data_IF_610648863212
#
_entry.id   IF_610648863212
#
_cell.length_a   1.000
_cell.length_b   1.000
_cell.length_c   1.000
_cell.angle_alpha   90.00
_cell.angle_beta   90.00
_cell.angle_gamma   90.00
#
_symmetry.space_group_name_H-M   'P 1'
#
loop_
_entity.id
_entity.type
_entity.pdbx_description
1 polymer ?
#
# COMPACT_ATOMS: atom_id res chain seq x y z
N UNK A 1 24.61 -5.99 0.53
CA UNK A 1 24.48 -6.36 -0.91
C UNK A 1 24.54 -5.56 -1.99
N UNK A 2 25.63 -5.26 -2.57
CA UNK A 2 25.19 -4.06 -4.02
C UNK A 2 23.62 -4.16 -4.85
N UNK A 3 23.08 -2.87 -4.60
CA UNK A 3 21.62 -2.88 -5.71
C UNK A 3 22.09 -3.88 -6.84
N UNK A 4 23.21 -3.64 -7.85
CA UNK A 4 23.43 -4.74 -9.02
C UNK A 4 22.88 -5.97 -8.58
N UNK A 5 23.40 -6.83 -7.61
CA UNK A 5 23.26 -8.09 -7.43
C UNK A 5 21.31 -8.36 -6.95
N UNK A 6 21.44 -7.43 -6.40
CA UNK A 6 19.81 -7.34 -5.92
C UNK A 6 18.96 -7.32 -6.95
N UNK A 7 19.22 -6.59 -8.21
CA UNK A 7 18.33 -7.06 -9.26
C UNK A 7 18.78 -7.63 -10.29
N UNK A 8 19.81 -8.19 -10.18
CA UNK A 8 20.01 -9.68 -11.21
C UNK A 8 18.94 -10.63 -10.43
N UNK A 9 19.31 -11.07 -9.12
CA UNK A 9 18.09 -11.65 -8.34
C UNK A 9 16.63 -11.54 -8.37
N UNK A 10 16.27 -10.54 -9.00
CA UNK A 10 14.76 -10.11 -8.92
C UNK A 10 14.36 -10.53 -10.47
N UNK A 11 15.75 -10.45 -11.29
CA UNK A 11 15.49 -10.74 -13.01
C UNK A 11 15.19 -12.58 -12.66
N UNK A 12 15.86 -12.80 -11.75
CA UNK A 12 16.02 -14.86 -11.88
C UNK A 12 14.89 -15.23 -10.88
N UNK A 13 14.13 -14.48 -10.40
CA UNK A 13 12.68 -14.64 -9.40
C UNK A 13 11.45 -14.36 -10.17
N UNK A 14 11.16 -13.04 -11.04
CA UNK A 14 10.33 -12.90 -11.80
C UNK A 14 10.39 -14.06 -13.21
N UNK A 15 11.60 -14.30 -13.77
CA UNK A 15 11.71 -15.37 -14.46
C UNK A 15 11.47 -16.92 -14.12
N UNK A 16 11.57 -16.93 -12.81
CA UNK A 16 11.17 -18.17 -12.17
C UNK A 16 9.71 -18.49 -12.09
N UNK A 17 9.22 -17.17 -11.14
CA UNK A 17 7.96 -17.23 -10.84
C UNK A 17 6.89 -16.73 -11.91
N UNK A 18 7.01 -16.54 -13.11
CA UNK A 18 6.10 -16.50 -14.10
C UNK A 18 6.24 -17.98 -14.35
N UNK A 19 7.32 -18.60 -14.77
CA UNK A 19 7.51 -20.02 -15.71
C UNK A 19 6.73 -20.66 -14.52
N UNK A 20 6.65 -20.67 -13.09
CA UNK A 20 6.23 -21.95 -12.02
C UNK A 20 4.84 -21.77 -11.81
N UNK A 21 4.05 -20.37 -11.55
CA UNK A 21 3.39 -19.85 -11.00
C UNK A 21 2.19 -19.08 -11.66
N UNK A 22 2.42 -18.71 -13.23
CA UNK A 22 2.52 -17.76 -13.91
C UNK A 22 2.03 -16.38 -13.32
N UNK A 23 2.72 -16.37 -12.51
CA UNK A 23 3.17 -14.71 -11.45
C UNK A 23 3.74 -13.65 -12.73
N UNK A 24 2.62 -12.64 -12.67
CA UNK A 24 3.20 -11.70 -13.23
C UNK A 24 4.17 -10.86 -12.83
N UNK A 25 5.23 -10.71 -13.66
CA UNK A 25 6.62 -10.18 -13.47
C UNK A 25 6.40 -8.73 -13.10
N UNK A 26 5.52 -7.98 -13.41
CA UNK A 26 5.23 -6.01 -12.69
C UNK A 26 5.18 -6.43 -11.33
N UNK A 27 3.56 -7.64 -11.24
CA UNK A 27 3.28 -7.83 -9.50
C UNK A 27 4.42 -8.45 -8.87
N UNK A 28 5.31 -9.07 -9.48
CA UNK A 28 6.54 -9.40 -8.50
C UNK A 28 7.45 -8.25 -8.14
N UNK A 29 7.32 -7.54 -9.22
CA UNK A 29 8.54 -6.41 -8.85
C UNK A 29 7.81 -5.06 -8.08
N UNK A 30 6.71 -4.98 -8.01
CA UNK A 30 6.03 -4.23 -6.66
C UNK A 30 5.46 -4.48 -5.71
N UNK A 31 5.28 -5.89 -5.66
CA UNK A 31 4.87 -6.34 -4.24
C UNK A 31 5.82 -7.15 -3.56
N UNK A 32 7.24 -7.91 -3.96
CA UNK A 32 8.37 -8.25 -3.72
C UNK A 32 9.38 -7.56 -3.10
N UNK A 33 9.85 -7.77 -1.57
CA UNK A 33 11.40 -7.29 -1.15
C UNK A 33 12.12 -8.35 -0.84
N UNK A 34 13.74 -7.87 -0.99
CA UNK A 34 14.75 -9.38 -0.61
C UNK A 34 14.96 -8.80 0.45
N UNK A 35 15.08 -9.71 1.49
CA UNK A 35 14.76 -10.22 2.52
C UNK A 35 16.53 -10.90 3.22
N UNK A 36 17.27 -11.65 2.53
CA UNK A 36 17.85 -11.67 2.98
C UNK A 36 18.64 -12.95 2.60
N UNK A 37 19.58 -14.28 2.81
CA UNK A 37 19.96 -15.39 2.89
C UNK A 37 19.65 -16.17 3.92
N UNK A 38 19.35 -17.35 3.17
CA UNK A 38 18.89 -18.80 4.86
C UNK A 38 19.60 -19.56 4.27
N UNK A 39 19.86 -20.53 5.28
CA UNK A 39 20.30 -21.58 5.11
C UNK A 39 22.28 -22.07 5.08
N UNK A 40 22.66 -23.29 4.77
CA UNK A 40 24.32 -22.96 5.38
C UNK A 40 25.07 -23.90 3.95
N UNK A 41 26.54 -23.67 3.45
CA UNK A 41 26.65 -24.47 1.93
C UNK A 41 26.08 -24.42 1.32
N UNK A 42 25.80 -25.34 1.07
CA UNK A 42 25.14 -25.91 -0.35
C UNK A 42 23.78 -25.20 -0.68
N UNK A 43 22.77 -25.57 0.32
CA UNK A 43 21.45 -25.02 0.64
C UNK A 43 21.25 -23.43 1.06
N UNK A 44 22.41 -22.99 0.68
CA UNK A 44 22.02 -21.34 0.75
C UNK A 44 20.81 -21.16 -0.17
N UNK A 45 19.76 -20.18 0.34
CA UNK A 45 18.62 -19.40 -0.22
C UNK A 45 18.53 -18.00 -0.42
N UNK A 46 17.94 -17.83 -1.12
CA UNK A 46 17.32 -16.34 -1.41
C UNK A 46 15.98 -16.02 -0.96
N UNK A 47 15.84 -14.89 -0.06
CA UNK A 47 14.40 -15.02 0.86
C UNK A 47 13.70 -13.57 -0.18
N UNK A 48 12.92 -14.02 -0.35
CA UNK A 48 11.59 -12.66 -0.66
C UNK A 48 10.38 -12.69 -0.10
N UNK A 49 10.16 -11.50 0.33
CA UNK A 49 8.88 -11.65 0.98
C UNK A 49 8.13 -10.75 0.48
N UNK A 50 6.18 -10.69 0.29
CA UNK A 50 5.65 -9.47 -0.19
C UNK A 50 5.73 -8.35 1.06
N UNK A 51 5.37 -7.44 0.32
CA UNK A 51 5.66 -6.13 1.40
C UNK A 51 4.09 -5.39 2.22
N UNK A 52 2.90 -6.42 1.24
CA UNK A 52 1.67 -6.26 2.17
C UNK A 52 1.62 -7.13 3.02
N UNK A 53 2.34 -8.40 2.69
CA UNK A 53 1.43 -10.12 3.61
C UNK A 53 3.17 -10.12 4.40
N UNK A 54 2.71 -11.56 5.04
CA UNK A 54 3.90 -12.29 5.36
C UNK A 54 4.13 -13.28 4.60
N UNK A 55 3.75 -13.59 2.79
CA UNK A 55 3.59 -14.83 2.33
C UNK A 55 5.44 -14.05 1.43
N UNK A 56 5.96 -15.44 1.30
CA UNK A 56 7.28 -15.44 0.98
C UNK A 56 7.91 -16.48 0.16
N UNK A 57 8.39 -15.84 -1.11
CA UNK A 57 9.33 -17.10 -2.26
C UNK A 57 10.75 -17.10 -1.99
N UNK A 58 11.21 -18.57 -2.05
CA UNK A 58 12.54 -18.89 -1.86
C UNK A 58 13.20 -19.26 -3.12
N UNK A 59 14.35 -18.39 -3.33
CA UNK A 59 14.72 -18.47 -4.68
C UNK A 59 16.56 -19.37 -4.48
N UNK A 60 15.90 -20.60 -4.95
CA UNK A 60 17.58 -21.46 -5.33
C UNK A 60 18.19 -21.35 -6.53
N UNK A 61 18.90 -20.84 -6.83
CA UNK A 61 20.00 -20.24 -7.89
C UNK A 61 17.85 -20.04 -8.99
N UNK A 62 17.73 -20.88 -9.85
CA UNK A 62 16.52 -20.27 -10.84
C UNK A 62 15.45 -21.12 -10.50
N UNK A 63 14.96 -21.65 -9.51
CA UNK A 63 13.96 -22.00 -9.04
C UNK A 63 13.24 -21.27 -7.47
N UNK A 64 11.87 -21.23 -7.66
CA UNK A 64 11.00 -20.68 -6.93
C UNK A 64 10.61 -21.25 -5.91
N UNK A 65 10.05 -21.53 -5.10
CA UNK A 65 9.30 -22.09 -4.35
C UNK A 65 8.74 -21.03 -3.12
N UNK A 66 7.35 -21.44 -3.17
CA UNK A 66 6.22 -20.90 -2.62
C UNK A 66 6.20 -21.07 -0.93
N UNK A 67 6.73 -20.24 0.09
CA UNK A 67 6.87 -20.85 1.44
C UNK A 67 5.70 -20.95 1.83
N UNK A 68 5.03 -22.24 1.75
CA UNK A 68 3.45 -21.99 2.35
C UNK A 68 3.45 -22.44 3.66
N UNK A 69 4.66 -22.10 4.99
CA UNK A 69 5.02 -22.53 6.40
C UNK A 69 5.61 -21.59 7.06
N UNK A 70 5.51 -20.36 7.88
CA UNK A 70 6.61 -20.73 8.87
C UNK A 70 5.66 -20.11 9.66
N UNK A 71 5.67 -20.48 11.44
CA UNK A 71 5.16 -20.56 12.20
C UNK A 71 3.36 -21.38 11.84
N UNK A 72 3.02 -20.39 12.49
CA UNK A 72 1.10 -21.27 13.00
C UNK A 72 0.16 -20.63 11.69
N UNK A 73 0.30 -19.11 10.81
CA UNK A 73 -0.51 -19.31 9.61
C UNK A 73 -0.06 -19.46 8.13
N UNK A 74 -0.97 -19.92 7.57
CA UNK A 74 -0.37 -20.45 6.19
C UNK A 74 -0.25 -18.88 5.41
N UNK A 75 0.95 -19.34 4.69
CA UNK A 75 0.96 -17.96 3.84
C UNK A 75 0.87 -19.01 2.24
N UNK A 76 0.50 -17.78 1.80
CA UNK A 76 -0.10 -18.31 0.17
C UNK A 76 -1.19 -18.23 0.05
N UNK A 77 -2.28 -17.67 0.17
CA UNK A 77 -3.73 -17.76 -0.13
C UNK A 77 -4.37 -17.95 -1.05
N UNK A 78 -5.11 -18.53 -1.84
CA UNK A 78 -5.65 -18.07 -3.49
C UNK A 78 -5.77 -16.82 -3.90
N UNK A 79 -6.61 -16.26 -2.89
CA UNK A 79 -6.31 -14.60 -3.37
C UNK A 79 -5.43 -14.12 -3.30
N UNK A 80 -3.91 -14.17 -2.63
CA UNK A 80 -2.87 -13.61 -3.23
C UNK A 80 -2.07 -14.26 -4.13
N UNK A 81 -2.16 -15.66 -4.43
CA UNK A 81 -1.79 -16.22 -5.35
C UNK A 81 -2.56 -15.72 -6.99
N UNK A 82 -3.72 -15.68 -7.15
CA UNK A 82 -4.44 -14.61 -8.03
C UNK A 82 -4.32 -13.12 -8.11
N UNK A 83 -4.37 -12.36 -6.95
CA UNK A 83 -3.08 -11.23 -7.14
C UNK A 83 -2.10 -11.28 -7.79
N UNK A 84 -1.47 -12.20 -7.67
CA UNK A 84 -0.15 -12.70 -8.39
C UNK A 84 0.01 -12.97 -9.48
N UNK A 85 -1.18 -13.86 -10.44
CA UNK A 85 -1.75 -14.01 -11.93
C UNK A 85 -1.93 -13.20 -12.20
N UNK A 86 -2.50 -11.70 -11.71
CA UNK A 86 -3.05 -10.88 -12.67
C UNK A 86 -2.53 -10.09 -13.77
N UNK A 87 -3.54 -10.13 -14.84
CA UNK A 87 -2.36 -9.38 -16.11
C UNK A 87 -2.01 -7.91 -16.15
N UNK A 88 -1.76 -7.63 -16.97
CA UNK A 88 -1.31 -6.21 -17.51
C UNK A 88 -1.96 -5.27 -17.05
N UNK A 89 -3.56 -5.62 -18.13
CA UNK A 89 -4.70 -5.18 -18.19
C UNK A 89 -5.52 -5.04 -16.89
N UNK A 90 -5.45 -5.93 -15.92
CA UNK A 90 -5.80 -6.13 -14.62
C UNK A 90 -5.07 -5.16 -13.66
N UNK A 91 -3.51 -5.10 -13.35
CA UNK A 91 -2.67 -4.50 -12.60
C UNK A 91 -3.18 -2.89 -13.20
N UNK A 92 -3.18 -2.49 -14.81
CA UNK A 92 -3.40 -1.29 -14.75
C UNK A 92 -4.71 -0.50 -14.51
N UNK A 93 -5.64 -1.31 -14.81
CA UNK A 93 -6.56 -1.10 -14.25
C UNK A 93 -7.29 -0.86 -12.44
N UNK A 94 -6.37 -1.54 -11.81
CA UNK A 94 -6.11 -1.66 -10.36
C UNK A 94 -5.63 -0.37 -10.14
N UNK A 95 -4.42 0.21 -10.88
CA UNK A 95 -3.67 1.24 -10.44
C UNK A 95 -4.75 2.60 -10.79
N UNK A 96 -5.21 2.47 -12.00
CA UNK A 96 -6.49 3.39 -12.57
C UNK A 96 -7.52 3.88 -11.51
N UNK A 97 -8.09 3.10 -10.95
CA UNK A 97 -9.28 3.06 -9.50
C UNK A 97 -8.47 3.68 -9.01
N UNK A 98 -7.50 3.35 -8.77
CA UNK A 98 -6.77 3.70 -7.31
C UNK A 98 -6.43 5.39 -7.44
N UNK A 99 -6.07 6.00 -8.57
CA UNK A 99 -6.11 7.22 -8.97
C UNK A 99 -7.37 8.09 -8.88
N UNK A 100 -8.49 7.28 -9.71
CA UNK A 100 -9.31 8.18 -9.78
C UNK A 100 -10.36 7.96 -8.12
N UNK A 101 -9.83 7.13 -7.34
CA UNK A 101 -10.12 7.23 -5.95
C UNK A 101 -9.30 8.59 -5.38
N UNK A 102 -8.13 8.65 -5.27
CA UNK A 102 -7.29 9.74 -5.11
C UNK A 102 -7.98 11.20 -5.82
N UNK A 103 -8.22 11.03 -6.91
CA UNK A 103 -8.54 12.37 -7.82
C UNK A 103 -9.79 12.85 -7.15
N UNK A 104 -10.66 11.85 -7.07
CA UNK A 104 -11.96 12.03 -6.28
C UNK A 104 -12.05 12.96 -5.09
N UNK A 105 -10.68 11.94 -4.33
CA UNK A 105 -10.55 12.35 -2.74
C UNK A 105 -10.28 14.37 -2.86
N UNK A 106 -9.17 13.99 -3.66
CA UNK A 106 -8.69 15.57 -3.54
C UNK A 106 -10.17 16.57 -3.86
N UNK A 107 -10.96 16.15 -4.83
CA UNK A 107 -11.64 17.17 -5.11
C UNK A 107 -13.03 16.73 -4.36
N UNK A 108 -13.67 16.24 -2.94
CA UNK A 108 -14.53 15.78 -2.72
C UNK A 108 -15.22 17.10 -1.59
N UNK A 109 -16.01 17.44 -1.51
CA UNK A 109 -16.83 18.30 -0.54
C UNK A 109 -15.93 18.15 0.95
N UNK A 110 -16.54 16.69 1.44
CA UNK A 110 -15.74 16.51 2.28
C UNK A 110 -14.73 16.85 2.85
N UNK A 111 -13.70 16.31 1.91
CA UNK A 111 -12.00 16.59 2.08
C UNK A 111 -11.60 18.43 2.43
N UNK A 112 -11.97 18.91 1.15
CA UNK A 112 -12.40 20.17 1.23
C UNK A 112 -12.62 21.12 2.36
N UNK A 113 -13.78 20.45 2.79
CA UNK A 113 -14.53 21.14 4.06
C UNK A 113 -13.35 20.63 5.29
N UNK A 114 -12.79 19.58 5.30
CA UNK A 114 -12.02 19.35 6.25
C UNK A 114 -10.71 19.25 6.53
N UNK A 115 -10.03 19.73 5.57
CA UNK A 115 -8.70 19.65 4.74
C UNK A 115 -7.75 20.60 5.83
N UNK A 116 -8.36 21.56 6.00
CA UNK A 116 -7.79 22.15 7.21
C UNK A 116 -7.80 21.90 8.66
N UNK A 117 -8.27 21.14 9.11
CA UNK A 117 -8.87 19.99 10.18
C UNK A 117 -8.02 18.72 10.42
N UNK A 118 -7.71 17.88 8.91
CA UNK A 118 -6.67 17.00 9.15
C UNK A 118 -5.32 17.57 9.06
N UNK A 119 -5.12 18.62 8.46
CA UNK A 119 -3.60 18.56 8.04
C UNK A 119 -3.07 19.82 9.81
N UNK A 120 -3.78 19.99 10.35
CA UNK A 120 -3.79 20.45 11.89
C UNK A 120 -2.73 19.14 12.74
N UNK A 121 -2.59 18.49 12.46
CA UNK A 121 -2.30 16.97 12.67
C UNK A 121 -0.83 16.26 12.36
N UNK A 122 -0.29 17.17 11.46
CA UNK A 122 0.94 16.81 10.98
C UNK A 122 1.73 18.00 11.11
N UNK A 123 2.64 17.39 12.10
CA UNK A 123 4.11 18.40 12.64
C UNK A 123 4.96 19.55 11.52
N UNK A 124 4.82 18.98 10.25
CA UNK A 124 5.01 20.04 9.16
C UNK A 124 4.08 20.71 8.43
N UNK A 125 3.20 20.40 8.85
CA UNK A 125 2.11 21.45 8.39
C UNK A 125 2.15 23.05 8.81
N UNK A 126 1.99 24.25 8.89
CA UNK A 126 1.99 25.46 9.33
C UNK A 126 0.88 25.47 10.36
N UNK A 127 -0.36 24.85 10.46
CA UNK A 127 -1.18 25.10 11.36
C UNK A 127 -1.12 23.86 11.98
N UNK A 128 -0.61 23.54 12.57
CA UNK A 128 0.14 22.12 13.67
C UNK A 128 -0.22 22.87 15.05
N UNK A 129 -1.27 21.52 15.51
CA UNK A 129 -1.48 22.01 16.53
C UNK A 129 -1.26 20.95 17.69
N UNK A 130 -0.20 20.92 18.44
CA UNK A 130 0.37 20.52 19.58
C UNK A 130 -0.40 19.35 20.72
N UNK A 131 -0.38 18.36 21.09
CA UNK A 131 -1.25 18.04 21.76
C UNK A 131 -2.41 17.15 21.57
N UNK A 132 -2.37 16.63 20.22
CA UNK A 132 -3.76 15.83 19.38
C UNK A 132 -3.11 14.70 19.42
N UNK A 133 -4.69 13.78 18.58
CA UNK A 133 -4.27 12.65 18.32
C UNK A 133 -3.71 12.52 17.00
N UNK A 134 -2.84 11.46 16.36
CA UNK A 134 -2.63 11.18 15.42
C UNK A 134 -2.79 11.70 14.49
N UNK A 135 -2.34 11.69 12.91
CA UNK A 135 -3.66 11.98 12.03
C UNK A 135 -4.30 10.97 11.25
N UNK A 136 -4.30 9.96 11.67
CA UNK A 136 -5.15 8.44 11.45
C UNK A 136 -6.21 8.39 12.31
N UNK A 137 -6.05 8.39 13.85
CA UNK A 137 -6.74 8.41 14.86
C UNK A 137 -7.99 9.77 14.49
N UNK A 138 -7.31 11.06 14.23
CA UNK A 138 -8.13 12.13 13.91
C UNK A 138 -8.57 11.94 13.20
N UNK A 139 -8.72 11.73 11.97
CA UNK A 139 -9.86 11.36 10.68
C UNK A 139 -10.35 10.07 11.04
N UNK A 140 -10.20 9.06 11.54
CA UNK A 140 -11.53 7.94 12.32
C UNK A 140 -12.50 9.03 12.68
N UNK A 141 -11.98 9.45 14.21
CA UNK A 141 -12.98 10.11 15.05
C UNK A 141 -13.71 11.31 14.38
N UNK A 142 -13.07 12.20 13.53
CA UNK A 142 -14.22 12.95 12.10
C UNK A 142 -15.13 11.95 11.54
N UNK A 143 -14.85 11.45 11.39
CA UNK A 143 -15.53 9.88 10.23
C UNK A 143 -16.77 9.84 11.33
N UNK A 144 -16.69 9.35 12.59
CA UNK A 144 -17.65 8.86 13.03
C UNK A 144 -18.28 10.04 13.40
N UNK A 145 -17.91 11.25 14.24
CA UNK A 145 -18.63 11.83 14.06
C UNK A 145 -19.54 12.68 13.09
N UNK A 146 -19.21 12.77 11.85
CA UNK A 146 -19.77 13.05 11.29
C UNK A 146 -20.82 12.00 10.58
N UNK A 147 -20.36 10.73 10.49
CA UNK A 147 -21.68 9.82 10.55
C UNK A 147 -22.91 9.91 11.79
N UNK A 148 -22.57 10.56 12.80
CA UNK A 148 -23.36 10.60 13.98
C UNK A 148 -24.73 11.70 13.59
N UNK A 149 -23.89 12.77 12.79
CA UNK A 149 -24.55 13.92 12.60
C UNK A 149 -25.18 13.41 10.97
N UNK A 150 -25.14 12.20 10.46
CA UNK A 150 -26.15 11.69 9.48
C UNK A 150 -25.27 13.00 8.09
N UNK A 151 -24.07 13.06 7.86
CA UNK A 151 -23.23 14.32 7.05
C UNK A 151 -23.37 13.32 5.54
N UNK A 152 -24.25 14.62 5.08
CA UNK A 152 -24.80 13.71 3.38
C UNK A 152 -23.35 13.61 2.52
N UNK A 153 -22.54 14.42 3.06
CA UNK A 153 -21.09 14.73 2.13
C UNK A 153 -20.25 13.36 2.67
N UNK A 154 -20.44 12.93 3.79
CA UNK A 154 -19.56 11.21 4.11
C UNK A 154 -20.30 10.28 3.69
N UNK A 155 -21.97 10.05 3.39
CA UNK A 155 -22.47 9.57 2.96
C UNK A 155 -22.03 9.01 1.56
N UNK A 156 -22.03 10.31 0.49
CA UNK A 156 -21.51 10.24 -0.93
C UNK A 156 -20.37 9.73 -1.06
N UNK A 157 -19.40 10.10 -0.13
CA UNK A 157 -17.63 9.67 0.03
C UNK A 157 -17.92 8.00 0.00
N UNK A 158 -18.57 7.96 0.57
CA UNK A 158 -18.29 6.35 0.97
C UNK A 158 -19.17 5.62 0.16
N UNK A 159 -20.15 6.04 -0.37
CA UNK A 159 -21.02 5.20 -1.92
C UNK A 159 -19.61 5.45 -2.56
N UNK A 160 -19.22 6.73 -3.17
CA UNK A 160 -18.20 6.91 -3.88
C UNK A 160 -17.02 5.64 -3.78
N UNK A 161 -16.88 5.87 -2.72
CA UNK A 161 -15.46 4.42 -2.48
C UNK A 161 -16.16 3.23 -2.28
N UNK A 162 -16.88 3.05 -2.45
CA UNK A 162 -17.84 1.32 -2.00
C UNK A 162 -17.21 0.63 -0.74
N UNK A 163 -17.10 1.57 0.60
CA UNK A 163 -17.29 1.49 1.66
C UNK A 163 -17.55 2.04 2.46
N UNK A 164 -18.10 1.18 3.55
CA UNK A 164 -18.50 1.71 4.89
C UNK A 164 -17.61 1.63 6.24
N UNK A 165 -16.33 1.24 6.17
CA UNK A 165 -15.59 1.09 6.65
C UNK A 165 -14.54 2.34 7.33
N UNK A 166 -14.54 2.74 8.23
CA UNK A 166 -14.25 3.91 8.72
C UNK A 166 -12.47 4.05 8.59
N UNK A 167 -11.66 2.87 8.70
CA UNK A 167 -10.55 2.84 8.79
C UNK A 167 -10.09 3.28 7.90
N UNK A 168 -10.80 2.37 6.47
CA UNK A 168 -10.49 2.36 5.24
C UNK A 168 -10.84 3.79 4.58
N UNK A 169 -11.90 4.74 4.66
CA UNK A 169 -12.24 6.21 4.89
C UNK A 169 -11.29 6.85 5.60
N UNK A 170 -10.76 6.62 6.38
CA UNK A 170 -9.79 7.54 7.01
C UNK A 170 -8.85 7.58 6.04
N UNK A 171 -8.00 6.49 5.71
CA UNK A 171 -6.89 5.92 4.89
C UNK A 171 -6.88 7.27 3.59
N UNK A 172 -8.15 6.64 2.86
CA UNK A 172 -8.19 7.29 1.84
C UNK A 172 -8.34 8.99 1.88
N UNK A 173 -9.63 9.50 3.08
CA UNK A 173 -9.05 11.01 2.85
C UNK A 173 -7.86 11.81 3.44
N UNK A 174 -6.85 11.07 3.76
CA UNK A 174 -5.52 11.46 4.54
C UNK A 174 -4.78 11.50 3.54
N UNK A 175 -4.62 10.54 2.36
CA UNK A 175 -4.35 10.52 1.07
C UNK A 175 -3.61 11.93 0.59
N UNK A 176 -4.42 12.74 0.35
CA UNK A 176 -4.13 13.84 -0.34
C UNK A 176 -3.22 14.67 0.51
N UNK A 177 -2.93 14.59 1.47
CA UNK A 177 -2.72 15.81 2.66
C UNK A 177 -0.97 15.60 2.55
N UNK A 178 -0.34 14.68 2.05
CA UNK A 178 1.17 14.71 2.04
C UNK A 178 1.50 15.53 0.69
N UNK A 179 0.41 15.86 -0.55
CA UNK A 179 0.66 16.93 -1.53
C UNK A 179 0.73 18.62 -1.19
N UNK A 180 -0.45 18.79 -0.02
CA UNK A 180 -0.24 19.75 1.14
C UNK A 180 1.07 19.76 1.54
N UNK A 181 1.38 19.09 2.27
CA UNK A 181 2.37 19.28 3.44
C UNK A 181 3.67 19.57 2.16
N UNK A 182 3.60 19.13 1.11
CA UNK A 182 5.17 19.22 0.28
C UNK A 182 5.04 19.85 -0.53
N UNK A 183 3.77 21.11 -0.87
CA UNK A 183 3.82 21.93 -1.37
C UNK A 183 3.91 23.28 -0.90
N UNK A 184 3.74 22.81 1.01
CA UNK A 184 3.50 24.13 1.81
C UNK A 184 5.10 24.49 1.82
N UNK A 185 5.80 22.95 1.93
CA UNK A 185 7.42 22.80 2.28
C UNK A 185 8.07 23.41 0.90
N UNK A 186 7.29 23.37 0.42
CA UNK A 186 8.14 23.98 -1.00
C UNK A 186 7.99 25.76 -1.22
N UNK A 187 6.59 26.15 -0.72
CA UNK A 187 6.80 27.32 -0.98
C UNK A 187 7.16 28.14 0.05
N UNK A 188 7.74 27.25 1.78
CA UNK A 188 8.80 27.67 2.56
C UNK A 188 10.33 28.16 2.40
N UNK A 189 10.34 27.10 1.22
CA UNK A 189 11.98 27.22 0.67
C UNK A 189 12.62 27.99 -0.26
N UNK A 190 11.40 28.87 -0.70
CA UNK A 190 11.52 30.18 -1.79
C UNK A 190 11.68 31.59 -0.86
#
# INVERSE_FOLDING_TARGET
MNPAKINELFDLLRAACARQFRFNPRRITAGMRYVGKEGHGKDMVHVFRDASTHSQIVLDSTFATLREKHGEKPHWTDAEKARYQQTDAEIDAEIAARQAEFDYTLTSPLYLDHKAQLLAHYKDWPGYLPGGANPREAARLLLVALAEANDVRLSAFAERMGSNDPEHLAHLLLAPCHLEIEASQASRAL
#
